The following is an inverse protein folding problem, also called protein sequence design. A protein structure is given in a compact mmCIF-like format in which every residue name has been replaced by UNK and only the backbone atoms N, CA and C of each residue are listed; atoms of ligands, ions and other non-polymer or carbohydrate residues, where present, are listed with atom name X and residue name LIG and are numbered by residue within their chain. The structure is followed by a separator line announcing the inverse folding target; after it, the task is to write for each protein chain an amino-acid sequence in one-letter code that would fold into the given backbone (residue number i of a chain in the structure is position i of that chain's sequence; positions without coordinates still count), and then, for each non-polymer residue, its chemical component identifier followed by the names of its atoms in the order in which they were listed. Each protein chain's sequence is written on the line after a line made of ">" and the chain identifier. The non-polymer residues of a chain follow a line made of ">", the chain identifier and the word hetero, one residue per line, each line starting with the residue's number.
data_IF_800918947515
#
_entry.id   IF_800918947515
#
_cell.length_a   1.000
_cell.length_b   1.000
_cell.length_c   1.000
_cell.angle_alpha   90.00
_cell.angle_beta   90.00
_cell.angle_gamma   90.00
#
_symmetry.space_group_name_H-M   'P 1'
#
loop_
_entity.id
_entity.type
_entity.pdbx_description
1 polymer ?
#
# COMPACT_ATOMS: atom_id res chain seq x y z
N UNK A 1 -15.37 -5.05 -19.27
CA UNK A 1 -14.31 -4.34 -18.27
C UNK A 1 -14.14 -6.13 -17.28
N UNK A 2 -12.85 -5.98 -17.27
CA UNK A 2 -12.48 -7.35 -16.20
C UNK A 2 -13.40 -7.10 -14.75
N UNK A 3 -13.70 -8.23 -14.55
CA UNK A 3 -14.49 -8.22 -12.78
C UNK A 3 -13.92 -7.84 -11.63
N UNK A 4 -12.53 -8.22 -11.56
CA UNK A 4 -11.59 -7.58 -10.56
C UNK A 4 -11.59 -6.00 -10.46
N UNK A 5 -11.49 -5.49 -11.86
CA UNK A 5 -11.50 -4.14 -11.69
C UNK A 5 -12.63 -3.48 -11.64
N UNK A 6 -14.22 -4.28 -12.14
CA UNK A 6 -15.35 -3.52 -11.34
C UNK A 6 -16.01 -3.99 -10.07
N UNK A 7 -15.13 -5.09 -9.41
CA UNK A 7 -15.07 -5.35 -7.76
C UNK A 7 -13.77 -4.06 -7.33
N UNK A 8 -12.92 -4.06 -7.32
CA UNK A 8 -12.35 -2.74 -6.91
C UNK A 8 -13.05 -1.00 -7.03
N UNK A 9 -13.79 -1.19 -8.57
CA UNK A 9 -14.25 0.29 -8.31
C UNK A 9 -15.22 0.13 -7.54
N UNK A 10 -16.72 -0.92 -7.34
CA UNK A 10 -17.20 -0.65 -6.06
C UNK A 10 -17.01 -0.81 -4.73
N UNK A 11 -15.81 -1.27 -4.36
CA UNK A 11 -14.70 -1.05 -3.24
C UNK A 11 -14.82 0.12 -2.95
N UNK A 12 -14.03 1.23 -4.06
CA UNK A 12 -13.64 2.50 -3.75
C UNK A 12 -14.81 3.70 -3.51
N UNK A 13 -16.26 3.00 -4.31
CA UNK A 13 -17.73 3.72 -3.95
C UNK A 13 -18.32 3.39 -2.82
N UNK A 14 -17.97 1.85 -2.13
CA UNK A 14 -18.43 1.95 -0.68
C UNK A 14 -17.63 2.47 0.66
N UNK A 15 -16.26 3.02 -0.15
CA UNK A 15 -15.40 3.71 0.68
C UNK A 15 -16.04 4.93 0.74
N UNK A 16 -15.86 5.90 -0.45
CA UNK A 16 -16.59 7.08 -0.35
C UNK A 16 -18.03 6.73 0.57
N UNK A 17 -18.78 6.30 0.62
CA UNK A 17 -20.13 6.24 1.41
C UNK A 17 -19.95 6.11 3.04
N UNK A 18 -18.98 5.04 2.97
CA UNK A 18 -18.50 5.06 4.77
C UNK A 18 -18.20 6.56 5.21
N UNK A 19 -17.88 7.14 4.46
CA UNK A 19 -17.59 8.48 4.78
C UNK A 19 -17.94 9.55 4.83
N UNK A 20 -18.95 9.69 3.84
CA UNK A 20 -20.01 10.17 3.58
C UNK A 20 -20.69 11.19 4.84
N UNK A 21 -20.65 10.66 5.87
CA UNK A 21 -21.44 11.36 6.89
C UNK A 21 -20.38 12.09 7.98
N UNK A 22 -19.46 12.78 7.52
CA UNK A 22 -18.60 13.94 8.51
C UNK A 22 -19.20 14.96 9.48
N UNK A 23 -18.90 15.40 10.49
CA UNK A 23 -19.50 16.68 10.79
C UNK A 23 -18.09 18.11 10.54
N UNK A 24 -18.93 19.40 10.73
CA UNK A 24 -18.13 20.12 10.25
C UNK A 24 -16.75 20.07 10.18
N UNK A 25 -15.65 20.65 9.51
CA UNK A 25 -14.56 20.58 9.26
C UNK A 25 -13.78 22.08 9.06
N UNK A 26 -12.61 22.16 9.95
CA UNK A 26 -12.18 23.26 9.50
C UNK A 26 -10.77 22.89 9.83
N UNK A 27 -9.84 23.14 8.61
CA UNK A 27 -8.72 23.41 8.11
C UNK A 27 -7.92 24.17 8.71
N UNK A 28 -6.51 23.80 9.33
CA UNK A 28 -5.60 25.01 9.61
C UNK A 28 -4.17 24.16 9.55
N UNK A 29 -3.32 24.84 10.26
CA UNK A 29 -1.88 24.42 10.00
C UNK A 29 -0.91 25.40 9.75
N UNK A 30 0.33 24.84 9.06
CA UNK A 30 1.08 25.86 8.89
C UNK A 30 1.20 27.13 7.63
N UNK A 31 0.85 28.09 8.22
CA UNK A 31 0.64 29.29 7.23
C UNK A 31 2.22 30.13 6.31
N UNK A 32 3.14 29.27 6.41
CA UNK A 32 4.34 29.47 5.89
C UNK A 32 4.17 28.37 4.48
N UNK A 33 3.87 27.50 4.65
CA UNK A 33 3.52 26.12 3.89
C UNK A 33 2.20 26.36 2.65
N UNK A 34 0.94 26.68 3.11
CA UNK A 34 0.00 26.48 3.23
C UNK A 34 -0.88 28.12 3.22
N UNK A 35 -1.54 28.36 2.31
CA UNK A 35 -2.26 29.75 2.30
C UNK A 35 -3.79 29.60 2.91
N UNK A 36 -4.38 30.80 3.39
CA UNK A 36 -6.14 30.82 3.92
C UNK A 36 -6.32 30.21 2.53
N UNK A 37 -6.43 30.05 1.23
CA UNK A 37 -7.12 29.35 0.32
C UNK A 37 -7.21 27.54 0.42
N UNK A 38 -6.29 27.47 0.83
CA UNK A 38 -5.93 26.02 0.78
C UNK A 38 -6.50 25.39 1.93
N UNK A 39 -6.70 26.02 3.22
CA UNK A 39 -7.30 25.47 4.21
C UNK A 39 -8.75 25.85 4.04
N UNK A 40 -8.92 26.72 3.20
CA UNK A 40 -10.68 27.25 3.33
C UNK A 40 -10.98 25.86 2.12
N UNK A 41 -10.01 25.71 1.17
CA UNK A 41 -10.67 24.11 0.21
C UNK A 41 -10.66 22.81 0.89
N UNK A 42 -9.69 22.91 1.82
CA UNK A 42 -9.72 21.91 2.58
C UNK A 42 -10.76 21.31 4.03
N UNK A 43 -11.63 22.93 3.89
CA UNK A 43 -12.45 22.89 5.33
C UNK A 43 -13.81 22.23 4.36
N UNK A 44 -14.05 22.65 2.69
CA UNK A 44 -14.98 22.21 2.03
C UNK A 44 -15.15 20.62 1.49
N UNK A 45 -16.43 20.20 1.08
CA UNK A 45 -16.63 19.06 0.82
C UNK A 45 -15.43 17.82 -0.01
N UNK A 46 -15.14 17.28 0.70
CA UNK A 46 -13.72 16.17 -0.07
C UNK A 46 -13.77 16.37 -1.39
N UNK A 47 -15.11 15.93 -2.11
CA UNK A 47 -15.07 15.57 -3.49
C UNK A 47 -14.43 17.05 -4.22
N UNK A 48 -14.62 17.85 -3.97
CA UNK A 48 -14.50 19.29 -4.66
C UNK A 48 -12.99 19.77 -4.30
N UNK A 49 -11.98 18.96 -2.93
CA UNK A 49 -10.84 19.24 -3.15
C UNK A 49 -9.99 18.78 -4.28
N UNK A 50 -9.12 19.65 -4.51
CA UNK A 50 -8.11 19.45 -6.07
C UNK A 50 -6.88 18.64 -5.93
N UNK A 51 -6.70 18.10 -6.76
CA UNK A 51 -5.88 16.50 -6.75
C UNK A 51 -4.43 16.90 -6.48
N UNK A 52 -4.25 18.41 -6.03
CA UNK A 52 -2.36 19.09 -5.94
C UNK A 52 -3.00 18.94 -4.24
N UNK A 53 -3.90 19.07 -3.86
CA UNK A 53 -4.56 19.18 -2.26
C UNK A 53 -4.37 17.76 -1.53
N UNK A 54 -5.10 17.01 -2.61
CA UNK A 54 -4.95 15.11 -1.97
C UNK A 54 -3.46 14.94 -1.80
N UNK A 55 -3.13 15.39 -3.03
CA UNK A 55 -1.43 14.62 -2.80
C UNK A 55 -0.88 15.10 -1.65
N UNK A 56 -0.74 16.58 -1.50
CA UNK A 56 -0.21 17.26 -0.71
C UNK A 56 -0.52 16.56 0.92
N UNK A 57 -1.72 16.41 1.19
CA UNK A 57 -2.58 16.02 2.42
C UNK A 57 -2.30 14.05 2.45
N UNK A 58 -1.80 13.14 1.51
CA UNK A 58 -1.22 12.20 1.37
C UNK A 58 0.27 12.29 1.64
N UNK A 59 1.25 13.23 1.02
CA UNK A 59 2.48 13.17 1.31
C UNK A 59 3.09 13.98 2.61
N UNK A 60 2.82 14.90 2.37
CA UNK A 60 3.07 16.21 3.65
C UNK A 60 3.59 15.41 5.00
N UNK A 61 4.37 16.21 6.13
CA UNK A 61 4.70 15.83 7.52
C UNK A 61 3.27 15.98 8.38
N UNK A 62 2.92 15.17 9.08
CA UNK A 62 1.19 15.72 10.09
C UNK A 62 1.47 16.76 10.71
N UNK A 63 2.48 17.24 10.58
CA UNK A 63 2.99 18.79 11.68
C UNK A 63 2.71 19.91 10.96
N UNK A 64 2.30 19.88 9.54
CA UNK A 64 1.74 20.82 8.39
C UNK A 64 0.42 21.17 8.44
N UNK A 65 -0.29 20.64 9.54
CA UNK A 65 -1.63 20.38 9.65
C UNK A 65 -2.38 20.07 11.50
N UNK A 66 -2.73 21.09 11.80
CA UNK A 66 -3.26 21.35 12.93
C UNK A 66 -4.30 19.98 13.73
N UNK A 67 -4.73 19.56 12.84
CA UNK A 67 -5.59 18.35 13.18
C UNK A 67 -5.87 17.18 11.85
N UNK A 68 -4.50 17.04 11.85
CA UNK A 68 -3.75 15.81 10.79
C UNK A 68 -4.50 14.70 11.26
N UNK A 69 -4.72 13.92 12.17
CA UNK A 69 -5.29 12.58 11.97
C UNK A 69 -6.76 12.78 11.10
N UNK A 70 -7.95 13.94 11.93
CA UNK A 70 -9.00 13.70 11.09
C UNK A 70 -9.29 14.30 9.88
N UNK A 71 -8.07 15.03 9.43
CA UNK A 71 -8.17 15.79 7.84
C UNK A 71 -7.56 14.11 6.95
N UNK A 72 -6.97 13.32 7.85
CA UNK A 72 -6.46 12.73 6.48
C UNK A 72 -7.09 11.31 6.84
N UNK A 73 -8.37 10.89 7.74
CA UNK A 73 -9.16 10.29 7.78
C UNK A 73 -10.30 10.80 6.55
N UNK A 74 -10.79 12.43 6.75
CA UNK A 74 -11.54 12.75 5.56
C UNK A 74 -11.45 12.40 4.25
N UNK A 75 -9.92 12.50 3.76
CA UNK A 75 -9.65 12.82 2.60
C UNK A 75 -9.38 11.16 2.43
N UNK A 76 -8.97 9.98 3.21
CA UNK A 76 -8.60 8.75 3.04
C UNK A 76 -9.68 8.07 1.66
N UNK A 77 -10.83 8.07 1.45
CA UNK A 77 -11.32 7.98 -0.07
C UNK A 77 -10.81 8.41 -1.06
N UNK A 78 -10.44 9.99 -1.26
CA UNK A 78 -9.74 10.38 -2.28
C UNK A 78 -8.32 10.18 -2.37
N UNK A 79 -7.73 9.88 -1.42
CA UNK A 79 -6.49 9.21 -1.50
C UNK A 79 -6.12 8.22 -1.78
N UNK A 80 -6.74 6.54 -1.35
CA UNK A 80 -6.66 5.90 -1.51
C UNK A 80 -7.56 5.11 -3.19
N UNK A 81 -8.28 6.19 -3.91
CA UNK A 81 -9.05 5.96 -4.66
C UNK A 81 -7.38 6.87 -5.63
N UNK A 82 -6.86 8.20 -6.15
CA UNK A 82 -5.61 8.29 -6.20
C UNK A 82 -5.24 7.46 -6.45
N UNK A 83 -4.52 6.86 -5.82
CA UNK A 83 -3.56 5.34 -5.14
C UNK A 83 -3.78 4.19 -6.06
N UNK A 84 -5.43 3.83 -6.09
CA UNK A 84 -5.81 2.57 -7.06
C UNK A 84 -5.64 3.16 -8.73
N UNK A 85 -5.78 4.34 -9.25
CA UNK A 85 -5.86 4.47 -10.57
C UNK A 85 -4.77 4.76 -10.92
N UNK A 86 -3.44 5.27 -10.20
CA UNK A 86 -1.72 6.06 -10.27
C UNK A 86 -2.58 7.23 -10.81
N UNK A 87 -3.32 8.54 -9.92
CA UNK A 87 -3.26 9.97 -10.19
C UNK A 87 -2.66 10.57 -8.90
N UNK A 88 -2.03 9.84 -8.47
CA UNK A 88 -1.38 10.37 -7.06
C UNK A 88 -0.15 11.00 -7.29
N UNK A 89 0.02 12.47 -6.95
CA UNK A 89 1.71 12.91 -7.55
C UNK A 89 2.44 12.48 -6.67
N UNK A 90 2.69 11.54 -5.74
CA UNK A 90 3.46 11.35 -4.94
C UNK A 90 3.67 10.15 -4.88
N UNK A 91 4.94 9.66 -3.69
CA UNK A 91 4.73 8.08 -3.93
C UNK A 91 3.99 7.57 -2.90
N UNK A 92 3.19 6.01 -3.30
CA UNK A 92 2.13 5.51 -3.03
C UNK A 92 2.54 4.96 -1.33
N UNK A 93 3.74 4.87 -1.15
CA UNK A 93 4.52 3.93 -0.03
C UNK A 93 4.07 4.50 1.26
N UNK A 94 4.05 6.23 1.34
CA UNK A 94 4.18 7.14 2.35
C UNK A 94 2.86 7.14 2.71
N UNK A 95 1.61 6.71 1.76
CA UNK A 95 0.45 6.53 2.75
C UNK A 95 -0.01 5.67 3.78
N UNK A 96 0.57 3.80 3.77
CA UNK A 96 0.27 3.50 5.32
C UNK A 96 1.12 4.28 6.39
N UNK A 97 2.20 4.63 6.28
CA UNK A 97 2.59 5.62 7.29
C UNK A 97 1.87 7.10 7.62
N UNK A 98 1.15 7.80 7.13
CA UNK A 98 -0.08 8.20 7.12
C UNK A 98 -1.35 7.88 7.79
N UNK A 99 -1.57 6.92 7.26
CA UNK A 99 -2.93 6.02 7.46
C UNK A 99 -2.59 5.89 9.30
N UNK A 100 -1.71 4.61 9.66
CA UNK A 100 -1.09 4.54 11.07
C UNK A 100 -0.89 6.03 11.91
N UNK A 101 -0.39 7.16 11.45
CA UNK A 101 0.15 8.26 12.03
C UNK A 101 -1.32 8.67 12.98
N UNK A 102 -2.70 8.44 11.32
CA UNK A 102 -4.16 8.98 11.72
C UNK A 102 -5.17 8.32 12.44
N UNK A 103 -4.50 6.78 13.03
CA UNK A 103 -5.04 5.97 14.09
C UNK A 103 -6.13 4.85 12.96
N UNK A 104 -5.91 4.75 11.91
CA UNK A 104 -7.11 4.79 11.10
C UNK A 104 -8.07 3.13 11.79
N UNK A 105 -7.46 2.36 12.07
CA UNK A 105 -8.01 1.17 13.23
C UNK A 105 -8.76 1.69 14.35
N UNK A 106 -8.84 2.77 14.63
CA UNK A 106 -9.93 3.20 15.87
C UNK A 106 -10.84 4.15 15.25
N UNK A 107 -10.91 4.56 13.92
CA UNK A 107 -12.19 5.15 13.14
C UNK A 107 -13.31 4.12 13.28
N UNK A 108 -14.21 5.57 13.95
CA UNK A 108 -15.75 5.07 13.59
C UNK A 108 -16.18 3.73 12.68
N UNK A 109 -16.46 2.60 13.31
CA UNK A 109 -16.56 1.36 12.70
C UNK A 109 -17.00 0.89 11.46
N UNK A 110 -17.78 1.68 10.56
CA UNK A 110 -18.15 1.49 9.18
C UNK A 110 -17.05 1.82 8.68
N UNK A 111 -16.17 3.14 8.78
CA UNK A 111 -15.12 3.19 7.83
C UNK A 111 -13.87 2.13 8.04
N UNK A 112 -13.25 2.17 9.17
CA UNK A 112 -12.45 1.09 9.62
C UNK A 112 -12.80 -0.09 8.81
N UNK A 113 -14.14 -0.51 8.83
CA UNK A 113 -14.62 -2.09 7.81
C UNK A 113 -14.44 -1.81 6.33
N UNK A 114 -15.06 -0.48 6.18
CA UNK A 114 -14.51 -0.39 4.50
C UNK A 114 -13.31 -0.22 4.34
N UNK A 115 -12.19 0.37 5.31
CA UNK A 115 -10.40 -0.29 4.47
C UNK A 115 -10.18 -1.49 4.89
N UNK A 116 -10.50 -2.11 5.77
CA UNK A 116 -10.52 -3.62 5.76
C UNK A 116 -11.00 -4.96 4.50
N UNK A 117 -12.06 -3.82 4.21
CA UNK A 117 -12.60 -4.58 2.82
C UNK A 117 -12.30 -4.27 1.25
N UNK A 118 -11.46 -3.12 1.94
CA UNK A 118 -10.89 -2.42 0.48
C UNK A 118 -9.22 -2.97 0.38
N UNK A 119 -8.34 -3.38 1.24
CA UNK A 119 -7.65 -4.10 1.02
C UNK A 119 -7.10 -4.91 0.59
N UNK A 120 -7.83 -6.58 0.26
CA UNK A 120 -8.13 -7.18 0.05
C UNK A 120 -8.48 -7.73 -1.63
N UNK A 121 -9.22 -6.68 -2.08
CA UNK A 121 -9.94 -6.05 -2.88
C UNK A 121 -9.16 -5.39 -4.10
N UNK A 122 -8.27 -4.67 -3.06
CA UNK A 122 -7.32 -3.92 -4.39
C UNK A 122 -6.52 -5.09 -4.64
N UNK A 123 -5.70 -5.38 -4.35
CA UNK A 123 -4.65 -6.84 -4.18
C UNK A 123 -5.10 -7.52 -5.14
N UNK A 124 -6.25 -8.31 -5.48
CA UNK A 124 -6.77 -8.94 -6.16
C UNK A 124 -6.63 -8.40 -7.49
N UNK A 125 -7.70 -7.03 -7.34
CA UNK A 125 -7.08 -6.30 -9.01
C UNK A 125 -6.53 -6.38 -9.50
N UNK A 126 -5.34 -5.67 -8.82
CA UNK A 126 -4.01 -5.57 -9.15
C UNK A 126 -3.49 -7.18 -9.37
N UNK A 127 -3.69 -8.36 -9.16
CA UNK A 127 -3.12 -9.77 -9.47
C UNK A 127 -3.54 -9.93 -10.45
N UNK A 128 -5.19 -9.82 -10.67
CA UNK A 128 -5.83 -10.11 -12.06
C UNK A 128 -5.50 -8.74 -12.85
N UNK A 129 -5.04 -8.01 -13.11
CA UNK A 129 -4.44 -7.39 -14.32
C UNK A 129 -3.28 -7.30 -14.56
N UNK A 130 -2.78 -7.48 -15.75
CA UNK A 130 -1.47 -7.88 -16.40
C UNK A 130 -0.69 -6.87 -15.76
N UNK A 131 0.22 -6.58 -15.45
CA UNK A 131 1.46 -5.64 -15.05
C UNK A 131 1.63 -4.85 -16.36
N UNK A 132 2.16 -4.90 -17.31
CA UNK A 132 1.67 -4.02 -18.55
C UNK A 132 0.58 -3.07 -18.47
N UNK A 133 -0.78 -3.72 -17.75
CA UNK A 133 -1.40 -2.53 -17.77
C UNK A 133 -2.16 -2.36 -16.25
N UNK A 134 -0.95 -2.69 -15.42
CA UNK A 134 -1.64 -2.20 -13.81
C UNK A 134 -1.29 -0.79 -13.62
N UNK A 135 -2.30 0.22 -13.20
CA UNK A 135 -1.52 1.43 -12.66
C UNK A 135 -0.45 1.85 -11.96
N UNK A 136 -0.17 0.53 -11.02
CA UNK A 136 0.97 0.56 -9.91
C UNK A 136 1.51 -0.87 -9.90
N UNK A 137 2.45 -0.84 -9.75
CA UNK A 137 3.31 -2.26 -9.33
C UNK A 137 2.82 -3.28 -8.52
N UNK A 138 3.00 -4.78 -8.52
CA UNK A 138 2.49 -5.50 -7.81
C UNK A 138 3.45 -5.14 -5.87
N UNK A 139 3.90 -4.83 -5.99
CA UNK A 139 5.19 -4.67 -4.66
C UNK A 139 4.72 -3.36 -3.98
N UNK A 140 4.53 -2.43 -5.01
CA UNK A 140 4.30 -1.23 -4.34
C UNK A 140 2.90 -1.70 -3.71
N UNK A 141 1.48 -2.02 -4.43
CA UNK A 141 0.94 -2.53 -3.54
C UNK A 141 0.76 -3.54 -2.34
N UNK A 142 1.53 -4.14 -2.50
CA UNK A 142 1.72 -5.26 -1.73
C UNK A 142 2.77 -4.73 -0.62
N UNK A 143 3.12 -3.62 -0.85
CA UNK A 143 4.13 -3.05 0.26
C UNK A 143 3.21 -2.42 0.83
N UNK A 144 2.18 -1.18 0.31
CA UNK A 144 1.09 -0.44 1.15
C UNK A 144 0.07 -1.11 1.76
N UNK A 145 -0.45 -2.21 1.46
CA UNK A 145 -1.13 -3.25 2.35
C UNK A 145 -0.70 -3.56 3.46
N UNK A 146 0.71 -4.08 3.48
CA UNK A 146 1.66 -4.76 4.46
C UNK A 146 1.83 -3.79 5.22
N UNK A 147 2.38 -2.60 5.21
CA UNK A 147 2.89 -1.68 6.22
C UNK A 147 1.15 -0.97 7.28
N UNK A 148 -0.01 -0.81 5.96
CA UNK A 148 -1.16 -0.50 6.46
C UNK A 148 -1.99 -1.32 7.83
N UNK A 149 -1.58 -2.66 7.41
CA UNK A 149 -2.31 -3.58 7.86
C UNK A 149 -1.44 -4.70 9.58
N UNK A 150 0.28 -4.29 8.84
CA UNK A 150 0.76 -4.96 10.23
C UNK A 150 1.14 -6.27 9.95
N UNK A 151 0.55 -6.77 8.81
CA UNK A 151 1.00 -7.70 8.42
C UNK A 151 1.15 -8.48 6.67
N UNK A 152 2.40 -9.07 6.43
CA UNK A 152 2.55 -9.76 4.99
C UNK A 152 1.97 -11.35 5.04
N UNK A 153 2.00 -12.05 5.37
CA UNK A 153 1.23 -13.20 5.56
C UNK A 153 0.15 -13.32 4.54
N UNK A 154 -1.33 -12.87 4.97
CA UNK A 154 -2.43 -12.63 4.14
C UNK A 154 -2.71 -12.51 3.00
N UNK A 155 -1.35 -11.64 2.44
CA UNK A 155 -1.56 -11.33 1.24
C UNK A 155 -0.80 -11.88 -0.09
N UNK A 156 0.61 -12.84 0.66
CA UNK A 156 0.96 -13.66 -0.16
C UNK A 156 0.54 -15.18 -0.25
N UNK A 157 -0.77 -15.40 0.86
CA UNK A 157 -1.50 -16.67 1.09
C UNK A 157 -2.35 -16.26 -0.05
N UNK A 158 -3.06 -14.68 -0.29
CA UNK A 158 -3.97 -14.67 -1.90
C UNK A 158 -3.51 -14.74 -2.81
N UNK A 159 -2.09 -14.52 -3.07
CA UNK A 159 -1.07 -14.37 -4.29
C UNK A 159 -1.06 -15.71 -4.52
N UNK A 160 -0.30 -16.54 -3.49
CA UNK A 160 -0.08 -17.87 -3.79
C UNK A 160 -1.88 -18.90 -4.61
N UNK A 161 -3.23 -18.50 -4.15
CA UNK A 161 -4.29 -18.81 -4.34
C UNK A 161 -4.53 -18.33 -5.73
N UNK A 162 -3.88 -17.35 -6.03
CA UNK A 162 -4.58 -16.79 -7.68
C UNK A 162 -3.68 -17.76 -8.97
N UNK A 163 -4.23 -18.75 -9.54
CA UNK A 163 -3.71 -18.80 -10.65
C UNK A 163 -3.86 -19.02 -11.69
N UNK A 164 -2.99 -17.09 -11.83
CA UNK A 164 -3.79 -16.77 -13.88
C UNK A 164 -2.51 -16.19 -14.43
N UNK A 165 -1.88 -16.52 -15.69
CA UNK A 165 -1.18 -15.79 -16.44
C UNK A 165 -0.66 -14.07 -15.63
N UNK A 166 -1.57 -13.38 -15.53
CA UNK A 166 -1.23 -11.90 -15.22
C UNK A 166 -0.78 -12.28 -13.40
N UNK A 167 -1.10 -12.76 -12.61
CA UNK A 167 -0.53 -13.28 -11.17
C UNK A 167 1.06 -14.03 -11.40
N UNK A 168 1.11 -14.54 -12.15
CA UNK A 168 1.99 -15.21 -12.57
C UNK A 168 3.00 -14.53 -13.31
N UNK A 169 2.94 -13.48 -14.27
CA UNK A 169 3.39 -12.56 -14.76
C UNK A 169 3.87 -11.75 -13.65
N UNK A 170 3.66 -10.93 -12.85
CA UNK A 170 3.61 -10.38 -11.49
C UNK A 170 4.31 -10.97 -10.33
N UNK A 171 4.21 -11.94 -10.30
CA UNK A 171 5.36 -12.98 -9.79
C UNK A 171 6.74 -13.21 -10.42
N UNK A 172 7.29 -13.27 -11.41
CA UNK A 172 8.16 -13.12 -12.06
C UNK A 172 9.04 -11.71 -12.03
N UNK A 173 8.17 -10.86 -12.19
CA UNK A 173 8.83 -9.70 -11.58
C UNK A 173 8.82 -9.26 -10.53
N UNK A 174 8.53 -9.10 -10.00
CA UNK A 174 8.31 -9.26 -7.90
C UNK A 174 9.78 -10.20 -8.12
N UNK A 175 9.80 -11.26 -8.53
CA UNK A 175 10.65 -12.29 -7.83
C UNK A 175 12.42 -11.39 -8.63
N UNK A 176 12.16 -11.14 -10.31
CA UNK A 176 13.27 -10.76 -10.45
C UNK A 176 13.99 -9.33 -9.43
N UNK A 177 12.90 -8.78 -9.19
CA UNK A 177 13.42 -7.10 -8.23
C UNK A 177 13.65 -7.90 -7.24
N UNK A 178 12.90 -8.44 -6.16
CA UNK A 178 13.82 -8.15 -5.16
C UNK A 178 14.77 -9.55 -4.79
N UNK A 179 15.38 -10.08 -6.19
CA UNK A 179 16.61 -10.83 -5.68
C UNK A 179 17.46 -9.96 -6.73
N UNK A 180 17.49 -9.07 -7.49
CA UNK A 180 18.37 -8.00 -7.85
C UNK A 180 19.33 -7.53 -6.80
N UNK A 181 20.64 -7.72 -6.98
CA UNK A 181 21.60 -7.20 -5.82
C UNK A 181 21.32 -7.65 -4.28
N UNK A 182 20.44 -8.65 -4.27
CA UNK A 182 20.00 -9.35 -3.17
C UNK A 182 19.47 -9.16 -2.02
N UNK A 183 18.53 -7.72 -2.58
CA UNK A 183 17.56 -6.98 -1.96
C UNK A 183 16.80 -7.71 -0.96
N UNK A 184 16.19 -8.90 -1.36
CA UNK A 184 15.32 -9.99 -0.63
C UNK A 184 16.02 -10.13 1.25
N UNK A 185 17.38 -10.13 1.29
CA UNK A 185 18.21 -10.25 2.72
C UNK A 185 17.97 -9.42 3.57
N UNK A 186 17.55 -7.92 3.22
CA UNK A 186 17.19 -7.06 3.99
C UNK A 186 16.36 -5.94 3.68
N UNK A 187 15.15 -6.94 3.38
CA UNK A 187 13.73 -5.90 2.56
C UNK A 187 13.00 -5.49 3.39
N UNK A 188 12.90 -3.94 3.54
CA UNK A 188 11.96 -3.17 4.00
C UNK A 188 10.87 -2.92 3.18
N UNK A 189 9.66 -2.83 3.61
CA UNK A 189 8.47 -2.40 2.98
C UNK A 189 7.92 -1.18 3.62
N UNK A 190 7.32 -0.47 2.88
CA UNK A 190 7.12 1.45 3.18
C UNK A 190 8.04 2.67 2.88
N UNK A 191 7.38 3.34 2.89
CA UNK A 191 8.11 4.71 2.54
C UNK A 191 9.24 5.26 3.71
N UNK A 192 9.82 4.74 5.06
CA UNK A 192 10.17 4.33 5.79
C UNK A 192 10.90 3.26 6.26
N UNK A 193 10.66 2.33 5.79
CA UNK A 193 11.28 0.63 6.43
C UNK A 193 10.14 0.64 7.75
N UNK A 194 9.03 0.68 7.43
CA UNK A 194 8.36 0.39 8.62
C UNK A 194 7.96 -1.27 8.67
N UNK A 195 8.02 -2.10 7.85
CA UNK A 195 8.24 -3.53 8.02
C UNK A 195 9.40 -3.92 7.28
N UNK A 196 9.94 -5.49 8.24
CA UNK A 196 10.99 -6.03 7.44
C UNK A 196 10.40 -7.08 7.09
N UNK A 197 10.54 -7.29 5.76
CA UNK A 197 9.58 -8.47 5.04
C UNK A 197 10.78 -9.95 4.53
N UNK A 198 11.56 -9.53 4.91
CA UNK A 198 12.75 -10.60 4.49
C UNK A 198 12.59 -12.04 5.28
N UNK A 199 12.00 -12.40 6.23
CA UNK A 199 12.07 -13.62 6.71
C UNK A 199 10.51 -14.23 6.34
N UNK A 200 9.56 -13.74 6.05
CA UNK A 200 8.01 -14.38 5.51
C UNK A 200 7.86 -14.22 4.45
N UNK A 201 8.80 -13.02 3.29
CA UNK A 201 9.33 -13.76 1.63
C UNK A 201 9.96 -14.81 1.26
N UNK A 202 11.23 -14.51 2.19
CA UNK A 202 12.06 -15.92 1.70
C UNK A 202 11.40 -17.04 2.52
N UNK A 203 10.51 -17.40 3.16
CA UNK A 203 10.03 -18.47 3.43
C UNK A 203 8.77 -19.02 2.50
N UNK A 204 8.02 -18.22 2.40
CA UNK A 204 6.97 -18.39 0.60
C UNK A 204 7.68 -18.19 -0.32
N UNK A 205 9.01 -17.92 -0.65
CA UNK A 205 9.84 -18.07 -2.17
C UNK A 205 9.99 -19.57 -1.90
N UNK A 206 10.18 -19.94 -0.62
CA UNK A 206 11.30 -21.12 -0.90
C UNK A 206 10.35 -22.10 -0.26
N UNK A 207 8.88 -21.91 -0.45
CA UNK A 207 7.60 -23.08 -0.21
C UNK A 207 6.72 -23.22 -0.57
N UNK A 208 5.91 -22.14 -0.33
CA UNK A 208 4.30 -21.45 -1.00
C UNK A 208 4.45 -22.01 -2.74
N UNK A 209 5.55 -21.11 -2.88
CA UNK A 209 5.39 -20.78 -4.93
C UNK A 209 6.50 -21.06 -5.39
N UNK A 210 7.41 -22.09 -4.67
CA UNK A 210 8.65 -22.40 -5.43
C UNK A 210 8.11 -23.21 -6.53
N UNK A 211 7.40 -23.75 -6.81
CA UNK A 211 6.42 -24.39 -8.08
C UNK A 211 6.25 -23.52 -9.28
N UNK A 212 5.70 -22.47 -8.65
CA UNK A 212 5.50 -21.22 -9.87
C UNK A 212 6.96 -20.39 -10.13
N UNK A 213 7.85 -20.33 -9.59
CA UNK A 213 8.80 -19.32 -9.73
C UNK A 213 10.17 -20.08 -10.51
N UNK A 214 10.59 -19.65 -11.75
CA UNK A 214 11.49 -20.62 -12.59
C UNK A 214 12.87 -19.99 -12.57
N UNK A 215 13.46 -19.36 -11.54
CA UNK A 215 14.49 -18.54 -11.38
C UNK A 215 16.09 -19.60 -10.91
N UNK A 216 17.06 -19.57 -11.54
CA UNK A 216 18.08 -20.64 -11.23
C UNK A 216 19.10 -20.03 -10.40
N UNK A 217 19.20 -18.83 -10.17
CA UNK A 217 19.84 -18.56 -8.84
C UNK A 217 19.32 -19.18 -7.75
N UNK A 218 17.74 -19.12 -7.49
CA UNK A 218 17.18 -20.11 -6.26
C UNK A 218 17.30 -21.82 -6.62
N UNK A 219 17.55 -22.22 -7.38
CA UNK A 219 18.22 -23.59 -7.61
C UNK A 219 19.56 -23.97 -7.46
N UNK A 220 20.63 -22.87 -7.56
CA UNK A 220 21.91 -22.74 -6.87
C UNK A 220 21.88 -23.14 -5.41
N UNK A 221 23.00 -24.14 -5.22
CA UNK A 221 22.48 -24.60 -3.46
C UNK A 221 23.74 -23.62 -2.73
N UNK A 222 24.56 -23.01 -3.36
CA UNK A 222 25.90 -21.56 -2.80
C UNK A 222 24.86 -20.62 -2.90
N UNK A 223 24.29 -20.37 -3.74
CA UNK A 223 23.77 -18.67 -3.86
C UNK A 223 22.47 -18.83 -2.84
N UNK A 224 21.75 -19.98 -2.58
CA UNK A 224 20.75 -20.07 -1.70
C UNK A 224 21.60 -19.37 0.01
N UNK A 225 22.47 -20.33 0.19
CA UNK A 225 23.36 -20.49 1.25
C UNK A 225 23.80 -19.04 1.59
N UNK A 226 24.27 -18.45 0.48
CA UNK A 226 24.90 -16.84 0.93
C UNK A 226 23.18 -15.92 0.86
N UNK A 227 21.91 -16.47 0.42
CA UNK A 227 21.25 -15.18 0.91
C UNK A 227 20.52 -15.59 2.21
N UNK A 228 20.60 -16.90 2.54
CA UNK A 228 20.09 -17.16 3.86
C UNK A 228 21.17 -16.66 4.91
N UNK A 229 22.17 -16.74 4.70
CA UNK A 229 23.34 -16.29 5.62
C UNK A 229 23.28 -14.77 5.80
N UNK A 230 23.08 -14.05 4.48
CA UNK A 230 22.38 -12.38 4.72
C UNK A 230 21.61 -12.04 5.15
N UNK A 231 20.12 -12.65 4.93
CA UNK A 231 19.28 -12.38 5.85
C UNK A 231 19.45 -12.83 7.20
N UNK A 232 19.95 -13.77 7.53
CA UNK A 232 20.09 -13.79 9.20
C UNK A 232 20.96 -12.97 9.77
N UNK A 233 21.78 -11.83 8.93
CA UNK A 233 22.67 -11.71 9.30
C UNK A 233 22.04 -9.91 9.49
N UNK A 234 21.39 -9.69 9.00
CA UNK A 234 20.57 -8.67 8.23
C UNK A 234 19.30 -8.32 9.67
N UNK A 235 18.85 -9.19 10.40
CA UNK A 235 17.94 -9.15 11.25
C UNK A 235 18.26 -8.27 12.09
N UNK A 236 17.31 -7.09 12.75
CA UNK A 236 17.46 -6.00 13.36
C UNK A 236 17.33 -6.66 14.59
N UNK A 237 18.18 -6.32 15.61
CA UNK A 237 18.44 -6.22 17.05
C UNK A 237 16.99 -6.83 17.51
N UNK A 238 16.42 -7.32 18.21
CA UNK A 238 15.39 -7.30 18.67
C UNK A 238 15.37 -6.78 19.65
N UNK A 239 14.88 -5.72 20.08
CA UNK A 239 14.39 -5.32 21.73
C UNK A 239 13.67 -6.17 22.56
#
# INVERSE_FOLDING_TARGET
>A
MDPAQQQLSAALDALDLAFVDEEPFTAGGCTYCYGEENFAELSGPPHLVSEDMVSAVAFEVPDHWDDFPRLYRRLTPRILRAAATDTLHVDVEVIPSRLLRAAWTTWPPAQAAALRDFWPTWWRATLHTHPDAAPISAREVLSVITVATGTLRPWLDIWTSIWTASADAHLAEFVDDVLVESEITDLEMGFYGEYHATAELMDWLLTDIRDRVHEPGLDDPDHLDFLLTEARAARPDTP
#
